data_IF_639709927309
#
_entry.id   IF_639709927309
#
_cell.length_a   1.000
_cell.length_b   1.000
_cell.length_c   1.000
_cell.angle_alpha   90.00
_cell.angle_beta   90.00
_cell.angle_gamma   90.00
#
_symmetry.space_group_name_H-M   'P 1'
#
loop_
_entity.id
_entity.type
_entity.pdbx_description
1 polymer ?
#
# COMPACT_ATOMS: atom_id res chain seq x y z
N UNK A 1 -17.33 0.17 -10.44
CA UNK A 1 -15.85 -0.92 -10.31
C UNK A 1 -15.25 -0.73 -8.82
N UNK A 2 -15.64 -2.27 -8.09
CA UNK A 2 -15.07 -2.04 -6.89
C UNK A 2 -12.97 -1.92 -7.16
N UNK A 3 -12.37 -0.76 -6.76
CA UNK A 3 -11.02 -0.64 -6.35
C UNK A 3 -10.50 -1.94 -5.28
N UNK A 4 -9.17 -2.30 -5.78
CA UNK A 4 -8.42 -3.45 -4.92
C UNK A 4 -6.89 -2.81 -4.52
N UNK A 5 -6.98 -2.47 -3.45
CA UNK A 5 -5.88 -1.74 -3.54
C UNK A 5 -4.72 -2.40 -2.31
N UNK A 6 -3.32 -2.76 -2.88
CA UNK A 6 -2.28 -2.95 -2.31
C UNK A 6 -1.58 -2.10 -1.62
N UNK A 7 -1.22 -1.84 -0.47
CA UNK A 7 -0.65 -1.02 0.20
C UNK A 7 0.53 -1.87 0.67
N UNK A 8 1.74 -1.25 -0.05
CA UNK A 8 3.40 -2.15 0.23
C UNK A 8 4.29 -1.43 0.71
N UNK A 9 5.35 -2.39 1.29
CA UNK A 9 6.47 -1.84 1.88
C UNK A 9 7.65 -2.53 0.87
N UNK A 10 9.04 -1.79 0.38
CA UNK A 10 9.76 -1.82 -0.19
C UNK A 10 11.01 -1.68 0.39
N UNK A 11 12.60 -1.79 -0.18
CA UNK A 11 13.18 -1.75 0.64
C UNK A 11 14.05 -0.31 1.03
N UNK A 12 12.97 0.99 0.11
CA UNK A 12 12.90 2.53 0.76
C UNK A 12 12.70 2.19 1.96
N UNK A 13 11.82 1.59 2.75
CA UNK A 13 11.89 1.20 4.37
C UNK A 13 13.52 1.94 5.05
N UNK A 14 14.13 1.08 4.50
CA UNK A 14 15.87 1.36 5.35
C UNK A 14 15.66 2.68 5.80
N UNK A 15 15.37 3.18 4.89
CA UNK A 15 15.78 4.83 4.95
C UNK A 15 15.08 5.51 6.40
N UNK A 16 14.02 4.88 6.99
CA UNK A 16 13.53 4.99 8.16
C UNK A 16 13.82 4.42 9.48
N UNK A 17 14.88 3.10 9.28
CA UNK A 17 15.20 2.65 10.47
C UNK A 17 15.85 3.91 11.41
N UNK A 18 15.34 3.50 12.64
CA UNK A 18 14.85 2.62 13.34
C UNK A 18 13.65 2.67 13.25
N UNK A 19 12.55 3.53 13.03
CA UNK A 19 11.34 3.36 13.35
C UNK A 19 10.02 2.50 13.14
N UNK A 20 10.78 2.04 11.70
CA UNK A 20 10.12 0.78 10.72
C UNK A 20 10.42 -0.74 12.03
N UNK A 21 11.47 -0.78 12.65
CA UNK A 21 11.79 -1.70 12.86
C UNK A 21 11.34 -3.03 13.34
N UNK A 22 10.05 -2.62 13.85
CA UNK A 22 8.93 -3.76 14.59
C UNK A 22 7.52 -3.13 13.83
N UNK A 23 7.70 -2.58 13.14
CA UNK A 23 6.33 -2.38 12.15
C UNK A 23 6.48 -1.60 10.56
N UNK A 24 6.00 -2.31 9.72
CA UNK A 24 5.67 -1.98 8.65
C UNK A 24 5.67 -0.12 8.42
N UNK A 25 6.60 0.47 7.10
CA UNK A 25 6.17 1.92 7.05
C UNK A 25 5.05 2.72 6.72
N UNK A 26 3.79 1.57 6.41
CA UNK A 26 2.57 2.52 6.20
C UNK A 26 1.77 2.42 7.56
N UNK A 27 2.61 1.63 8.67
CA UNK A 27 2.02 2.22 10.16
C UNK A 27 3.08 3.67 10.91
N UNK A 28 3.80 4.14 9.84
CA UNK A 28 4.37 5.64 10.29
C UNK A 28 2.74 6.56 10.59
N UNK A 29 3.16 7.16 11.92
CA UNK A 29 2.34 8.67 11.88
C UNK A 29 2.72 9.15 11.46
N UNK A 30 1.70 10.22 10.72
CA UNK A 30 2.40 11.61 9.52
C UNK A 30 1.03 12.31 10.39
N UNK A 31 1.59 13.29 11.50
CA UNK A 31 0.35 13.97 12.03
C UNK A 31 0.02 13.27 12.73
N UNK A 32 -1.43 13.29 13.67
CA UNK A 32 -2.19 12.84 14.40
C UNK A 32 -2.94 11.02 13.77
N UNK A 33 -3.03 10.66 12.69
CA UNK A 33 -3.08 9.30 12.16
C UNK A 33 -1.71 8.89 11.66
N UNK A 34 -1.90 7.42 11.02
CA UNK A 34 -1.10 6.51 10.42
C UNK A 34 -1.00 7.15 8.82
N UNK A 35 0.09 6.41 7.89
CA UNK A 35 0.06 6.51 6.57
C UNK A 35 -0.53 5.76 6.12
N UNK A 36 -1.36 4.89 6.27
CA UNK A 36 -2.19 3.81 6.03
C UNK A 36 -3.65 4.05 6.17
N UNK A 37 -3.80 4.68 7.23
CA UNK A 37 -5.42 5.28 7.51
C UNK A 37 -5.26 6.70 6.70
N UNK A 38 -4.59 7.33 6.25
CA UNK A 38 -4.80 8.28 5.36
C UNK A 38 -4.92 8.02 3.84
N UNK A 39 -4.13 6.85 3.00
CA UNK A 39 -4.23 6.19 2.17
C UNK A 39 -6.22 5.61 2.04
N UNK A 40 -6.25 4.85 3.04
CA UNK A 40 -7.73 4.49 3.28
C UNK A 40 -8.98 5.36 3.36
N UNK A 41 -8.44 6.28 3.90
CA UNK A 41 -9.43 7.38 3.93
C UNK A 41 -9.83 8.55 2.29
N UNK A 42 -8.94 8.46 1.64
CA UNK A 42 -8.84 8.56 0.11
C UNK A 42 -9.54 7.62 -0.64
N UNK A 43 -9.52 7.02 -0.25
CA UNK A 43 -10.03 5.03 -0.98
C UNK A 43 -10.77 4.57 -0.37
N UNK A 44 -12.21 4.90 0.31
CA UNK A 44 -12.89 4.68 1.60
C UNK A 44 -13.99 3.62 1.11
N UNK A 45 -14.02 2.88 -0.63
CA UNK A 45 -14.41 2.21 -1.22
C UNK A 45 -13.74 1.03 -1.72
N UNK A 46 -12.44 1.17 -1.60
CA UNK A 46 -11.37 -0.20 -1.94
C UNK A 46 -11.11 -0.89 -1.16
N UNK A 47 -11.26 -2.53 -1.16
CA UNK A 47 -10.54 -3.39 -0.48
C UNK A 47 -9.21 -2.96 -0.83
N UNK A 48 -8.80 -3.64 0.71
CA UNK A 48 -7.13 -3.34 1.19
C UNK A 48 -6.28 -4.92 1.49
N UNK A 49 -5.33 -4.82 0.74
CA UNK A 49 -4.73 -5.99 1.20
C UNK A 49 -3.18 -5.06 1.86
N UNK A 50 -2.45 -5.76 2.45
CA UNK A 50 -1.19 -4.99 3.46
C UNK A 50 0.34 -6.37 2.23
N UNK A 51 1.40 -5.80 1.77
CA UNK A 51 2.34 -6.28 1.88
C UNK A 51 3.47 -5.61 2.76
N UNK A 52 4.24 -6.20 3.58
CA UNK A 52 5.59 -6.02 4.07
C UNK A 52 6.28 -7.10 4.14
N UNK A 53 7.54 -6.84 4.37
CA UNK A 53 8.81 -7.78 4.66
C UNK A 53 8.09 -8.57 5.40
N UNK A 54 8.61 -9.98 4.85
CA UNK A 54 8.41 -11.54 5.38
C UNK A 54 8.53 -11.65 6.89
N UNK A 55 9.42 -10.86 7.76
CA UNK A 55 9.89 -11.20 9.09
C UNK A 55 8.42 -10.30 10.09
N UNK A 56 8.27 -9.36 9.53
CA UNK A 56 6.52 -8.82 10.13
C UNK A 56 5.31 -9.28 9.72
N UNK A 57 5.28 -10.40 8.81
CA UNK A 57 4.07 -10.80 8.30
C UNK A 57 2.84 -11.03 9.40
N UNK A 58 3.48 -12.02 10.29
CA UNK A 58 2.90 -12.58 11.61
C UNK A 58 2.30 -11.49 12.39
N UNK A 59 3.24 -10.58 12.49
CA UNK A 59 2.85 -9.50 13.62
C UNK A 59 1.74 -8.43 12.71
N UNK A 60 2.53 -8.50 11.87
CA UNK A 60 0.64 -7.57 10.68
C UNK A 60 -0.45 -8.34 10.57
N UNK A 61 -0.56 -9.57 10.28
CA UNK A 61 -1.21 -10.04 10.38
C UNK A 61 -2.20 -10.39 12.08
N UNK A 62 -1.67 -10.45 13.08
CA UNK A 62 -2.00 -10.09 14.25
C UNK A 62 -2.93 -8.86 14.31
N UNK A 63 -2.13 -7.73 13.51
CA UNK A 63 -2.31 -6.33 13.97
C UNK A 63 -3.92 -6.26 13.29
N UNK A 64 -3.81 -6.67 12.31
CA UNK A 64 -4.79 -6.64 11.38
C UNK A 64 -5.14 -7.93 10.57
N UNK A 65 -6.22 -8.47 11.52
CA UNK A 65 -7.12 -9.86 11.34
C UNK A 65 -7.61 -9.67 10.32
N UNK A 66 -8.14 -8.42 9.79
CA UNK A 66 -9.41 -8.40 8.72
C UNK A 66 -8.81 -7.92 7.42
N UNK A 67 -7.62 -8.19 6.93
CA UNK A 67 -6.64 -7.75 6.35
C UNK A 67 -5.85 -8.83 5.59
N UNK A 68 -5.57 -9.60 4.08
CA UNK A 68 -5.03 -10.44 3.54
C UNK A 68 -3.35 -9.27 3.63
N UNK A 69 -2.47 -10.06 3.99
CA UNK A 69 -1.50 -10.20 4.56
C UNK A 69 -0.34 -10.65 3.91
N UNK A 70 0.40 -10.36 2.97
CA UNK A 70 1.16 -10.74 1.63
C UNK A 70 0.66 -12.28 0.97
N UNK A 71 -0.85 -11.62 0.71
CA UNK A 71 -1.74 -12.72 -0.15
C UNK A 71 -2.41 -11.58 -0.47
N UNK A 72 -3.13 -12.53 -1.90
CA UNK A 72 -4.33 -11.49 -2.65
C UNK A 72 -5.49 -12.64 -3.20
N UNK A 73 -6.34 -11.85 -3.58
CA UNK A 73 -7.88 -12.52 -3.19
C UNK A 73 -7.60 -12.85 -4.48
N UNK A 74 -8.31 -14.19 -4.22
CA UNK A 74 -7.86 -15.09 -5.37
C UNK A 74 -8.76 -14.51 -7.17
N UNK A 75 -9.37 -14.22 -7.08
CA UNK A 75 -10.27 -13.65 -8.44
C UNK A 75 -9.93 -12.03 -8.43
N UNK A 76 -8.96 -11.60 -8.20
CA UNK A 76 -8.49 -10.02 -8.46
C UNK A 76 -8.11 -10.47 -9.87
N UNK A 77 -8.59 -9.66 -10.68
CA UNK A 77 -8.62 -9.06 -12.13
C UNK A 77 -7.52 -7.41 -12.40
N UNK A 78 -7.88 -7.03 -11.18
CA UNK A 78 -7.29 -5.46 -11.37
C UNK A 78 -6.59 -5.06 -9.88
N UNK A 79 -5.00 -4.37 -9.46
CA UNK A 79 -4.99 -4.32 -8.42
C UNK A 79 -4.16 -2.80 -9.04
N UNK A 80 -4.38 -2.03 -7.70
CA UNK A 80 -3.24 -0.65 -7.73
C UNK A 80 -2.69 -0.86 -6.71
N UNK A 81 -0.95 -0.92 -6.75
CA UNK A 81 -0.11 -0.86 -5.72
C UNK A 81 -0.02 0.44 -5.43
N UNK A 82 0.65 0.60 -4.07
CA UNK A 82 0.37 1.95 -3.72
C UNK A 82 1.45 2.24 -2.41
N UNK A 83 2.66 2.58 -3.03
CA UNK A 83 3.88 2.63 -1.99
C UNK A 83 3.54 2.94 -0.53
N UNK A 84 3.58 2.50 0.87
CA UNK A 84 3.67 2.69 1.97
C UNK A 84 3.70 4.09 2.73
N UNK A 85 5.47 4.04 1.95
CA UNK A 85 5.99 5.61 2.51
C UNK A 85 5.12 6.62 1.99
N UNK A 86 4.27 6.94 0.75
CA UNK A 86 3.74 7.68 0.42
C UNK A 86 2.69 8.62 0.88
N UNK A 87 2.51 10.03 0.68
CA UNK A 87 1.45 10.85 0.90
C UNK A 87 0.82 11.15 -0.20
N UNK A 88 0.03 10.20 -0.59
CA UNK A 88 -1.21 10.53 -1.44
C UNK A 88 -2.21 11.36 -1.21
N UNK A 89 -2.51 12.34 -1.77
CA UNK A 89 -3.92 13.67 -1.27
C UNK A 89 -5.01 14.04 -1.69
N UNK A 90 -4.81 13.16 -3.34
CA UNK A 90 -5.87 12.75 -4.18
C UNK A 90 -6.05 11.55 -5.03
N UNK A 91 -7.37 11.43 -4.95
CA UNK A 91 -7.77 9.93 -5.74
C UNK A 91 -7.78 10.30 -7.01
N UNK A 92 -7.08 11.41 -8.05
CA UNK A 92 -7.09 12.13 -9.04
C UNK A 92 -5.52 12.09 -9.87
N UNK A 93 -4.89 11.34 -8.88
CA UNK A 93 -3.04 10.65 -9.16
C UNK A 93 -3.60 9.57 -9.47
N UNK A 94 -4.10 8.68 -8.93
CA UNK A 94 -4.17 7.27 -9.16
C UNK A 94 -5.49 7.18 -10.94
N UNK A 95 -6.55 8.23 -10.77
CA UNK A 95 -7.31 8.42 -12.31
C UNK A 95 -6.65 8.50 -13.41
N UNK A 96 -5.07 9.08 -13.29
CA UNK A 96 -4.11 8.88 -14.59
C UNK A 96 -3.34 7.83 -14.39
N UNK A 97 -3.74 6.92 -13.68
CA UNK A 97 -2.73 5.89 -13.80
C UNK A 97 -2.99 4.48 -15.06
N UNK A 98 -3.22 5.06 -16.04
CA UNK A 98 -3.67 3.70 -16.91
C UNK A 98 -3.33 2.18 -16.29
N UNK A 99 -4.26 1.20 -17.54
CA UNK A 99 -3.85 -0.07 -17.25
C UNK A 99 -2.41 -0.17 -17.90
N UNK A 100 -1.75 -1.22 -16.90
CA UNK A 100 -0.12 -1.83 -16.44
C UNK A 100 0.75 -0.74 -16.45
N UNK A 101 0.69 0.28 -15.92
CA UNK A 101 0.84 1.59 -15.48
C UNK A 101 1.61 1.77 -13.94
N UNK A 102 2.78 2.50 -14.25
CA UNK A 102 3.41 2.96 -13.20
C UNK A 102 3.58 4.58 -13.19
N UNK A 103 3.86 4.97 -11.94
CA UNK A 103 3.90 5.96 -11.50
C UNK A 103 5.41 6.56 -10.73
N UNK A 104 6.32 6.78 -10.94
CA UNK A 104 7.51 6.97 -10.04
C UNK A 104 7.88 8.31 -10.22
N UNK A 105 8.66 8.75 -8.82
CA UNK A 105 9.20 10.07 -8.05
C UNK A 105 10.19 9.71 -7.71
N UNK A 106 11.39 10.83 -8.70
CA UNK A 106 12.73 10.16 -8.05
C UNK A 106 13.16 8.44 -8.60
N UNK A 107 12.84 8.01 -9.64
CA UNK A 107 13.28 6.30 -10.11
C UNK A 107 12.73 6.08 -9.07
N UNK A 108 11.91 5.88 -8.08
CA UNK A 108 11.05 4.69 -7.18
C UNK A 108 9.64 4.85 -7.39
N UNK A 109 8.81 3.62 -7.75
CA UNK A 109 7.84 3.25 -7.84
C UNK A 109 7.06 3.33 -6.96
N UNK A 110 5.87 4.88 -6.98
CA UNK A 110 4.88 5.34 -6.12
C UNK A 110 3.53 4.39 -5.75
N UNK A 111 3.25 4.02 -7.46
CA UNK A 111 1.91 3.57 -7.41
C UNK A 111 2.15 2.71 -8.28
N UNK A 112 1.58 1.71 -8.91
CA UNK A 112 0.80 0.59 -10.09
C UNK A 112 -0.23 0.24 -10.30
N UNK A 113 -0.43 0.42 -11.19
CA UNK A 113 -2.23 -0.33 -12.16
C UNK A 113 -1.40 -1.32 -12.92
N UNK A 114 -1.95 -2.91 -12.20
CA UNK A 114 -1.85 -3.90 -13.03
C UNK A 114 -3.22 -4.58 -13.02
N UNK A 115 -3.00 -5.07 -14.04
CA UNK A 115 -4.20 -6.08 -15.06
C UNK A 115 -3.96 -6.76 -15.34
N UNK A 116 -4.11 -8.61 -14.57
CA UNK A 116 -4.37 -9.70 -15.45
C UNK A 116 -5.18 -9.85 -16.32
N UNK A 117 -4.78 -10.63 -17.53
CA UNK A 117 -5.94 -11.10 -18.56
C UNK A 117 -5.92 -12.36 -18.47
#
# INVERSE_FOLDING_TARGET
MSMHICIYEDSGCNNLLPMVYMRPVYDLFCGIVTLQEKLIRNFPKASITLHTRSVLESVVRDRYPDCLVNDFPAELKEIVFINGRTLLSSETALNKLGKNQSFTINNKVVAARLSGD
#
